data_IF_024678891829
#
_entry.id   IF_024678891829
#
_cell.length_a   1.000
_cell.length_b   1.000
_cell.length_c   1.000
_cell.angle_alpha   90.00
_cell.angle_beta   90.00
_cell.angle_gamma   90.00
#
_symmetry.space_group_name_H-M   'P 1'
#
loop_
_entity.id
_entity.type
_entity.pdbx_description
1 polymer ?
#
# COMPACT_ATOMS: atom_id res chain seq x y z
N UNK A 1 10.70 -0.60 11.97
CA UNK A 1 10.57 -0.39 10.28
C UNK A 1 8.67 -0.33 10.64
N UNK A 2 8.19 0.07 10.10
CA UNK A 2 6.54 -0.07 10.44
C UNK A 2 5.89 0.17 9.03
N UNK A 3 5.10 -0.78 8.53
CA UNK A 3 3.88 -1.56 7.29
C UNK A 3 2.91 -0.72 7.45
N UNK A 4 2.40 0.52 6.33
CA UNK A 4 1.79 0.93 6.30
C UNK A 4 0.67 0.12 5.15
N UNK A 5 -0.66 -0.42 6.09
CA UNK A 5 -1.28 -1.29 5.23
C UNK A 5 -2.28 -0.42 4.56
N UNK A 6 -2.98 -0.52 3.57
CA UNK A 6 -4.16 0.31 2.67
C UNK A 6 -5.39 -0.88 2.75
N UNK A 7 -6.36 -0.40 3.05
CA UNK A 7 -7.47 -1.18 2.78
C UNK A 7 -8.33 -0.08 1.93
N UNK A 8 -9.28 -0.53 0.81
CA UNK A 8 -9.77 -0.10 -0.38
C UNK A 8 -10.83 -0.21 -0.68
N UNK A 9 -11.94 0.37 -0.70
CA UNK A 9 -12.94 0.01 -1.83
C UNK A 9 -13.01 0.51 -2.47
N UNK A 10 -13.32 -0.22 -3.81
CA UNK A 10 -13.19 0.38 -4.92
C UNK A 10 -14.48 0.13 -5.56
N UNK A 11 -14.67 0.65 -6.82
CA UNK A 11 -16.18 0.87 -7.60
C UNK A 11 -15.85 -0.98 -8.31
N UNK A 12 -16.34 -1.57 -8.50
CA UNK A 12 -16.59 -2.72 -8.77
C UNK A 12 -16.24 -2.87 -10.75
N UNK A 13 -16.91 -1.53 -10.90
CA UNK A 13 -16.92 -1.66 -12.87
C UNK A 13 -15.22 -0.91 -13.03
N UNK A 14 -14.90 -0.09 -12.13
CA UNK A 14 -13.51 -0.12 -12.50
C UNK A 14 -12.09 -0.46 -12.12
N UNK A 15 -12.18 -1.66 -11.99
CA UNK A 15 -11.03 -2.44 -11.26
C UNK A 15 -9.62 -1.90 -12.31
N UNK A 16 -10.11 -1.93 -13.58
CA UNK A 16 -8.97 -1.39 -14.51
C UNK A 16 -8.11 -0.30 -13.90
N UNK A 17 -8.82 0.93 -13.77
CA UNK A 17 -8.53 2.09 -13.69
C UNK A 17 -7.54 1.44 -11.93
N UNK A 18 -8.66 1.29 -11.18
CA UNK A 18 -7.79 0.89 -9.39
C UNK A 18 -6.36 0.53 -10.24
N UNK A 19 -6.22 -0.75 -10.81
CA UNK A 19 -5.03 -1.00 -11.34
C UNK A 19 -4.21 -0.46 -11.76
N UNK A 20 -4.33 0.53 -12.48
CA UNK A 20 -3.97 1.77 -13.23
C UNK A 20 -2.81 2.06 -12.15
N UNK A 21 -3.93 2.61 -11.33
CA UNK A 21 -3.46 3.39 -9.92
C UNK A 21 -2.46 2.70 -9.55
N UNK A 22 -3.00 1.72 -9.00
CA UNK A 22 -1.73 0.79 -7.95
C UNK A 22 -0.12 0.89 -8.99
N UNK A 23 -0.48 0.04 -10.03
CA UNK A 23 0.79 -0.39 -11.16
C UNK A 23 1.67 1.64 -11.05
N UNK A 24 1.33 2.81 -10.87
CA UNK A 24 1.72 3.71 -11.05
C UNK A 24 2.00 4.19 -9.52
N UNK A 25 2.04 3.49 -8.04
CA UNK A 25 2.25 3.67 -6.82
C UNK A 25 3.32 2.82 -6.55
N UNK A 26 3.53 1.56 -6.91
CA UNK A 26 4.57 0.71 -6.89
C UNK A 26 6.02 1.75 -7.18
N UNK A 27 6.47 2.17 -7.89
CA UNK A 27 7.63 2.69 -8.11
C UNK A 27 7.67 4.29 -7.28
N UNK A 28 6.62 4.68 -7.21
CA UNK A 28 6.12 5.78 -6.71
C UNK A 28 7.01 6.09 -5.29
N UNK A 29 6.41 4.77 -4.42
CA UNK A 29 6.63 4.88 -3.21
C UNK A 29 8.25 4.54 -2.90
N UNK A 30 8.96 3.39 -3.58
CA UNK A 30 10.03 2.97 -4.00
C UNK A 30 11.29 4.52 -4.12
N UNK A 31 10.67 4.99 -4.67
CA UNK A 31 11.44 6.55 -5.07
C UNK A 31 11.29 7.07 -3.89
N UNK A 32 11.16 7.30 -3.08
CA UNK A 32 10.90 8.13 -1.82
C UNK A 32 11.69 7.32 -0.73
N UNK A 33 11.92 6.22 -0.89
CA UNK A 33 12.66 5.31 0.47
C UNK A 33 11.62 4.28 1.08
N UNK A 34 10.59 4.28 0.30
CA UNK A 34 9.84 3.16 1.09
C UNK A 34 9.76 1.84 0.32
N UNK A 35 9.25 0.68 1.14
CA UNK A 35 9.49 -0.65 0.19
C UNK A 35 8.29 -0.66 0.07
N UNK A 36 7.53 -1.30 -1.43
CA UNK A 36 6.31 -1.65 -1.75
C UNK A 36 6.43 -3.39 -1.83
N UNK A 37 5.10 -3.64 -0.97
CA UNK A 37 4.92 -4.97 -1.11
C UNK A 37 3.94 -6.06 -1.83
N UNK A 38 3.04 -5.02 -2.20
CA UNK A 38 2.46 -5.33 -3.84
C UNK A 38 0.92 -4.32 -3.40
N UNK A 39 0.57 -4.53 -4.37
CA UNK A 39 -1.38 -4.42 -4.28
C UNK A 39 -2.01 -5.76 -4.69
N UNK A 40 -2.87 -5.78 -3.73
CA UNK A 40 -3.73 -7.20 -4.17
C UNK A 40 -5.42 -6.92 -4.68
N UNK A 41 -5.24 -7.07 -5.35
CA UNK A 41 -7.03 -6.83 -6.23
C UNK A 41 -7.85 -7.69 -6.06
N UNK A 42 -9.23 -7.51 -6.48
CA UNK A 42 -10.24 -8.57 -6.30
C UNK A 42 -9.72 -9.71 -7.22
N UNK A 43 -9.70 -11.15 -7.13
CA UNK A 43 -9.92 -12.20 -7.60
C UNK A 43 -10.73 -13.16 -7.21
N UNK A 44 -10.90 -13.72 -6.03
CA UNK A 44 -12.04 -14.77 -5.54
C UNK A 44 -12.54 -14.10 -4.20
N UNK A 45 -13.28 -13.61 -3.97
CA UNK A 45 -14.16 -13.37 -3.14
C UNK A 45 -15.26 -11.77 -3.67
N UNK A 46 -14.50 -10.29 -2.14
CA UNK A 46 -15.73 -9.69 -2.65
C UNK A 46 -14.98 -8.85 -3.79
N UNK A 47 -15.64 -8.20 -4.67
CA UNK A 47 -15.29 -7.46 -6.35
C UNK A 47 -15.11 -6.38 -6.09
N UNK A 48 -14.83 -5.61 -4.42
CA UNK A 48 -14.91 -4.17 -4.49
C UNK A 48 -13.96 -3.94 -3.40
N UNK A 49 -13.09 -4.65 -3.25
CA UNK A 49 -12.26 -4.80 -1.72
C UNK A 49 -10.98 -4.80 -2.80
N UNK A 50 -9.89 -4.08 -2.21
CA UNK A 50 -8.47 -4.39 -2.32
C UNK A 50 -7.70 -3.87 -1.74
N UNK A 51 -6.16 -4.23 -1.37
CA UNK A 51 -5.42 -3.84 -0.41
C UNK A 51 -4.03 -3.41 -1.31
N UNK A 52 -3.22 -2.98 -0.49
CA UNK A 52 -1.73 -2.69 -0.63
C UNK A 52 -1.00 -2.83 1.20
N UNK A 53 0.50 -2.50 1.31
CA UNK A 53 1.32 -2.43 2.03
C UNK A 53 2.48 -2.12 1.74
N UNK A 54 2.65 -1.25 2.33
CA UNK A 54 4.60 -0.51 2.13
C UNK A 54 5.13 -0.51 3.63
N UNK A 55 6.19 -0.28 3.40
CA UNK A 55 7.16 -0.35 4.83
C UNK A 55 8.28 1.22 4.57
N UNK A 56 7.80 1.45 5.70
CA UNK A 56 9.30 2.89 5.84
C UNK A 56 9.99 2.25 6.98
N UNK A 57 11.17 2.55 7.56
CA UNK A 57 11.73 2.71 8.45
C UNK A 57 11.31 3.12 9.54
N UNK A 58 10.67 4.05 9.67
CA UNK A 58 9.91 4.56 10.94
C UNK A 58 8.51 5.53 10.69
N UNK A 59 8.02 6.09 11.36
CA UNK A 59 6.12 6.93 10.81
C UNK A 59 7.26 8.49 11.08
N UNK A 60 8.36 9.08 11.00
CA UNK A 60 9.23 10.29 10.40
C UNK A 60 9.74 9.69 9.49
N UNK A 61 10.57 8.55 8.62
CA UNK A 61 10.72 8.68 7.63
C UNK A 61 8.99 8.45 6.24
N UNK A 62 8.13 7.97 6.76
CA UNK A 62 6.65 8.42 6.43
C UNK A 62 6.61 9.11 6.31
N UNK A 63 6.10 10.28 7.08
CA UNK A 63 5.97 11.42 7.28
C UNK A 63 6.65 12.51 6.05
N UNK A 64 8.16 12.30 5.78
CA UNK A 64 8.42 12.71 4.85
C UNK A 64 8.31 12.46 3.49
N UNK A 65 8.08 11.00 3.32
CA UNK A 65 7.73 10.81 2.13
C UNK A 65 6.35 11.54 1.73
N UNK A 66 5.57 11.64 2.87
CA UNK A 66 4.39 12.22 2.49
C UNK A 66 4.45 13.43 2.08
N UNK A 67 5.19 14.61 3.25
CA UNK A 67 5.29 15.67 2.66
C UNK A 67 5.38 15.91 0.77
N UNK A 68 6.75 15.17 0.64
CA UNK A 68 7.56 15.14 -0.88
C UNK A 68 6.80 14.48 -1.85
N UNK A 69 6.03 13.51 -1.78
CA UNK A 69 5.13 12.97 -2.72
C UNK A 69 3.92 13.82 -2.94
N UNK A 70 3.34 14.62 -2.43
CA UNK A 70 2.29 15.81 -2.15
C UNK A 70 2.89 16.81 -3.42
N UNK A 71 4.30 17.11 -3.20
CA UNK A 71 4.67 18.03 -4.36
C UNK A 71 5.19 17.54 -5.66
N UNK A 72 5.26 16.19 -5.73
CA UNK A 72 5.96 15.42 -7.16
C UNK A 72 4.51 15.59 -7.92
N UNK A 73 5.02 15.42 -8.73
CA UNK A 73 4.13 16.42 -10.04
C UNK A 73 3.39 14.13 -10.74
N UNK A 74 4.33 13.13 -10.32
CA UNK A 74 3.79 11.90 -10.94
C UNK A 74 2.74 10.97 -9.88
N UNK A 75 3.01 11.73 -8.57
CA UNK A 75 2.11 11.15 -7.47
C UNK A 75 0.96 11.98 -7.80
N UNK A 76 0.72 13.78 -8.17
CA UNK A 76 0.03 14.07 -7.84
C UNK A 76 -1.05 13.74 -9.41
N UNK A 77 -0.19 13.19 -10.73
CA UNK A 77 -0.88 12.73 -11.44
C UNK A 77 -1.58 11.79 -11.22
N UNK A 78 -0.82 10.57 -10.73
CA UNK A 78 -1.68 9.33 -10.06
C UNK A 78 -3.38 9.42 -8.88
N UNK A 79 -2.98 10.65 -8.15
CA UNK A 79 -4.13 11.36 -7.53
C UNK A 79 -4.73 11.56 -7.77
N UNK A 80 -4.94 12.33 -9.00
CA UNK A 80 -6.06 13.18 -10.09
C UNK A 80 -6.43 11.79 -11.05
N UNK A 81 -5.56 10.83 -11.29
CA UNK A 81 -6.41 10.04 -11.95
C UNK A 81 -7.69 9.53 -11.48
N UNK A 82 -7.28 8.89 -9.92
CA UNK A 82 -8.01 8.33 -9.02
C UNK A 82 -9.14 9.11 -8.43
N UNK A 83 -8.80 10.05 -8.25
CA UNK A 83 -10.42 11.30 -8.39
C UNK A 83 -11.75 11.51 -9.42
N UNK A 84 -10.46 11.77 -10.82
CA UNK A 84 -11.17 11.79 -12.02
C UNK A 84 -12.10 10.14 -12.11
N UNK A 85 -11.66 9.64 -12.20
CA UNK A 85 -11.87 7.82 -12.49
C UNK A 85 -12.92 7.13 -11.55
N UNK A 86 -12.65 8.11 -10.37
CA UNK A 86 -13.65 7.72 -9.17
C UNK A 86 -13.81 6.44 -9.01
N UNK A 87 -12.46 5.47 -9.14
CA UNK A 87 -12.27 3.96 -8.74
C UNK A 87 -12.00 3.38 -7.58
N UNK A 88 -11.93 4.89 -6.01
CA UNK A 88 -11.85 4.74 -4.96
C UNK A 88 -13.00 5.12 -4.41
N UNK A 89 -13.66 4.45 -3.74
CA UNK A 89 -15.18 4.68 -2.94
C UNK A 89 -14.51 5.39 -1.49
N UNK A 90 -13.84 4.55 -0.81
CA UNK A 90 -13.31 4.55 0.47
C UNK A 90 -11.83 4.42 0.74
N UNK A 91 -10.77 4.31 1.38
CA UNK A 91 -10.05 3.90 2.02
C UNK A 91 -9.88 4.08 3.61
N UNK A 92 -8.92 2.85 4.19
CA UNK A 92 -8.27 2.82 5.34
C UNK A 92 -6.71 2.76 5.45
N UNK A 93 -6.54 3.61 6.32
CA UNK A 93 -4.85 3.25 7.08
C UNK A 93 -4.42 3.02 8.28
N UNK A 94 -4.02 1.40 8.44
CA UNK A 94 -3.47 1.39 9.40
C UNK A 94 -1.72 1.12 9.74
N UNK A 95 -1.25 1.41 10.89
CA UNK A 95 0.15 1.67 10.78
C UNK A 95 0.25 0.21 12.01
N UNK A 96 1.35 -0.64 11.27
CA UNK A 96 1.49 -2.35 11.74
C UNK A 96 3.16 -2.40 11.98
N UNK A 97 3.77 -2.86 13.04
CA UNK A 97 5.16 -3.78 13.07
C UNK A 97 4.93 -4.95 12.47
N UNK A 98 5.69 -5.00 11.48
CA UNK A 98 5.64 -6.36 10.27
C UNK A 98 6.59 -7.39 11.18
N UNK A 99 6.65 -8.45 10.47
CA UNK A 99 6.91 -9.60 10.81
C UNK A 99 7.31 -10.14 9.61
N UNK A 100 8.38 -10.23 8.66
CA UNK A 100 8.73 -10.67 7.56
C UNK A 100 9.69 -11.63 6.97
N UNK A 101 10.11 -12.04 8.05
CA UNK A 101 11.31 -13.23 8.01
C UNK A 101 10.59 -13.79 9.10
N UNK A 102 10.76 -15.83 8.94
CA UNK A 102 10.40 -16.39 9.62
C UNK A 102 11.19 -17.44 10.30
N UNK A 103 11.29 -18.17 11.31
CA UNK A 103 11.83 -18.39 11.75
C UNK A 103 11.35 -19.76 12.81
N UNK A 104 11.57 -20.81 13.38
CA UNK A 104 10.91 -21.71 13.81
C UNK A 104 11.51 -22.51 15.33
N UNK A 105 13.07 -22.00 14.79
CA UNK A 105 13.83 -22.36 16.02
C UNK A 105 13.90 -21.90 17.38
N UNK A 106 13.09 -20.68 17.80
CA UNK A 106 12.77 -20.11 18.69
C UNK A 106 11.56 -20.76 19.44
N UNK A 107 11.00 -21.41 18.46
CA UNK A 107 9.82 -22.38 19.39
C UNK A 107 10.13 -23.73 19.79
N UNK A 108 11.08 -24.38 18.87
CA UNK A 108 11.75 -25.31 19.54
C UNK A 108 12.99 -25.21 20.61
N UNK A 109 13.80 -24.50 21.39
CA UNK A 109 14.54 -24.13 21.90
C UNK A 109 13.53 -23.47 23.31
N UNK A 110 12.21 -23.78 23.09
CA UNK A 110 11.51 -23.29 24.50
C UNK A 110 10.90 -24.76 24.59
N UNK A 111 11.26 -25.79 24.48
CA UNK A 111 10.63 -26.88 24.88
C UNK A 111 11.80 -28.34 25.09
N UNK A 112 13.04 -27.58 25.48
CA UNK A 112 13.96 -28.54 25.90
C UNK A 112 14.43 -27.75 27.12
#
# INVERSE_FOLDING_TARGET
>A
MITCHVTYNIDPAKVAEFEAYAKAWIPLVERFGGTHHGYFLPHEGPNDLAFAAFSFPSLSAYETYRAQSAADDDCKAAYDFAVRTNCILRYDRHFLRPVLDGDISGIHDQQA
#
